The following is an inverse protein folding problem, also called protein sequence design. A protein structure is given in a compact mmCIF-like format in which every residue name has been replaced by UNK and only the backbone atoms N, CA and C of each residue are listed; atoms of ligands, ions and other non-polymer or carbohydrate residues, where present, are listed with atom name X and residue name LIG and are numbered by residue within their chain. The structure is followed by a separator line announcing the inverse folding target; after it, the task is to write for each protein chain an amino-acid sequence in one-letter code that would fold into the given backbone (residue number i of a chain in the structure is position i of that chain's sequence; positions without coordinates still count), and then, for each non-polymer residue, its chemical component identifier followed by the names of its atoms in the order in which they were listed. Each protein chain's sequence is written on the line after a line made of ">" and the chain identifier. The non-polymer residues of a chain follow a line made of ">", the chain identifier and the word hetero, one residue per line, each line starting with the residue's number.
data_IF_683460579583
#
_entry.id   IF_683460579583
#
_cell.length_a   1.000
_cell.length_b   1.000
_cell.length_c   1.000
_cell.angle_alpha   90.00
_cell.angle_beta   90.00
_cell.angle_gamma   90.00
#
_symmetry.space_group_name_H-M   'P 1'
#
loop_
_entity.id
_entity.type
_entity.pdbx_description
1 polymer ?
#
# COMPACT_ATOMS: atom_id res chain seq x y z
N UNK A 1 40.75 -1.70 4.96
CA UNK A 1 39.94 -0.81 5.58
C UNK A 1 40.06 0.74 5.70
N UNK A 2 40.14 1.52 4.22
CA UNK A 2 39.95 2.82 3.96
C UNK A 2 38.82 3.02 2.89
N UNK A 3 38.40 2.16 2.07
CA UNK A 3 37.38 2.79 1.09
C UNK A 3 36.24 2.63 1.03
N UNK A 4 35.49 2.51 2.23
CA UNK A 4 34.22 2.91 2.97
C UNK A 4 33.85 4.24 3.31
N UNK A 5 34.79 5.16 3.82
CA UNK A 5 34.86 6.30 3.84
C UNK A 5 34.20 7.59 3.04
N UNK A 6 34.59 7.31 1.96
CA UNK A 6 34.23 8.19 0.89
C UNK A 6 33.09 8.54 0.41
N UNK A 7 32.38 7.41 0.25
CA UNK A 7 31.05 7.66 -0.16
C UNK A 7 29.77 8.41 0.85
N UNK A 8 30.39 8.31 2.41
CA UNK A 8 29.85 9.08 3.18
C UNK A 8 29.71 10.75 3.37
N UNK A 9 30.87 11.14 2.43
CA UNK A 9 31.30 12.65 2.79
C UNK A 9 30.80 13.11 1.36
N UNK A 10 30.38 13.06 0.52
CA UNK A 10 30.23 12.78 -1.06
C UNK A 10 28.46 13.78 -0.71
N UNK A 11 27.65 13.02 0.37
CA UNK A 11 26.52 13.04 0.52
C UNK A 11 25.96 14.54 1.23
N UNK A 12 27.07 14.94 1.91
CA UNK A 12 27.03 15.57 2.59
C UNK A 12 27.61 17.30 2.24
N UNK A 13 28.14 17.20 1.24
CA UNK A 13 28.96 18.33 0.57
C UNK A 13 27.79 18.59 -0.86
N UNK A 14 27.04 17.50 -1.13
CA UNK A 14 25.86 18.53 -1.94
C UNK A 14 25.08 18.90 -1.42
N UNK A 15 24.94 18.77 -0.07
CA UNK A 15 23.94 19.75 0.97
C UNK A 15 24.26 21.25 1.24
N UNK A 16 25.50 21.78 0.83
CA UNK A 16 26.12 22.82 1.63
C UNK A 16 26.26 24.03 0.66
N UNK A 17 26.03 23.79 -0.58
CA UNK A 17 25.73 24.56 -1.83
C UNK A 17 24.46 25.15 -2.85
N UNK A 18 23.62 25.09 -1.70
CA UNK A 18 22.21 25.14 -2.39
C UNK A 18 21.17 26.23 -1.38
N UNK A 19 22.30 26.77 -0.05
CA UNK A 19 22.06 27.73 0.59
C UNK A 19 22.78 29.18 -0.01
N UNK A 20 22.23 29.79 -1.15
CA UNK A 20 22.34 31.49 -1.36
C UNK A 20 21.32 31.72 -2.21
N UNK A 21 20.71 32.80 -2.20
CA UNK A 21 19.55 34.11 -3.05
C UNK A 21 18.12 33.21 -3.03
N UNK A 22 17.36 33.69 -2.25
CA UNK A 22 16.57 34.59 -2.88
C UNK A 22 15.94 34.92 -1.27
N UNK A 23 16.25 35.74 -0.44
CA UNK A 23 14.48 36.34 0.54
C UNK A 23 13.91 37.46 -0.28
N UNK A 24 12.84 37.39 0.40
CA UNK A 24 11.65 38.64 -0.46
C UNK A 24 10.97 38.76 -1.06
N UNK A 25 9.70 38.71 -1.08
CA UNK A 25 8.37 39.48 -0.61
C UNK A 25 7.07 38.74 0.12
N UNK A 26 6.31 39.60 1.27
CA UNK A 26 5.61 39.18 1.61
C UNK A 26 4.35 39.39 0.95
N UNK A 27 2.81 39.43 1.17
CA UNK A 27 1.57 40.13 0.50
C UNK A 27 0.97 39.94 -0.53
N UNK A 28 -0.02 39.45 -0.36
CA UNK A 28 -1.33 39.23 -1.86
C UNK A 28 -1.13 38.05 -3.08
N UNK A 29 -2.17 37.76 -3.34
CA UNK A 29 -3.46 37.27 -3.01
C UNK A 29 -4.08 36.17 -2.96
N UNK A 30 -5.04 35.95 -2.77
CA UNK A 30 -6.18 35.21 -2.34
C UNK A 30 -6.57 34.85 -3.94
N UNK A 31 -6.61 34.01 -4.32
CA UNK A 31 -7.06 33.63 -5.87
C UNK A 31 -7.49 32.29 -5.42
N UNK A 32 -8.49 32.09 -4.45
CA UNK A 32 -9.36 30.70 -5.04
C UNK A 32 -9.85 30.78 -6.39
N UNK A 33 -8.70 29.72 -7.13
CA UNK A 33 -9.66 29.21 -8.36
C UNK A 33 -9.99 27.90 -7.50
N UNK A 34 -11.61 28.17 -7.66
CA UNK A 34 -12.66 27.91 -7.70
C UNK A 34 -12.75 26.84 -9.34
N UNK A 35 -12.15 25.88 -9.39
CA UNK A 35 -12.64 24.86 -10.31
C UNK A 35 -13.68 23.79 -10.42
N UNK A 36 -14.42 23.98 -11.04
CA UNK A 36 -15.61 23.07 -10.93
C UNK A 36 -15.60 21.77 -10.38
N UNK A 37 -15.28 21.49 -9.19
CA UNK A 37 -15.50 19.54 -9.00
C UNK A 37 -16.53 19.55 -9.14
N UNK A 38 -16.70 18.79 -10.68
CA UNK A 38 -18.01 17.94 -11.02
C UNK A 38 -17.91 17.20 -9.40
N UNK A 39 -19.08 17.43 -8.58
CA UNK A 39 -19.84 16.77 -7.57
C UNK A 39 -19.64 15.27 -8.48
N UNK A 40 -18.73 14.45 -8.04
CA UNK A 40 -19.41 13.18 -8.62
C UNK A 40 -19.76 12.62 -7.42
N UNK A 41 -21.57 12.57 -7.65
CA UNK A 41 -22.80 12.19 -7.21
C UNK A 41 -22.72 10.61 -7.25
N UNK A 42 -22.48 10.29 -5.88
CA UNK A 42 -22.61 8.86 -5.77
C UNK A 42 -23.59 8.02 -6.10
N UNK A 43 -23.84 7.84 -7.66
CA UNK A 43 -24.45 7.68 -8.24
C UNK A 43 -24.95 6.00 -7.91
N UNK A 44 -26.11 5.88 -7.02
CA UNK A 44 -26.77 4.73 -6.46
C UNK A 44 -26.34 3.44 -7.89
N UNK A 45 -24.76 2.63 -7.16
CA UNK A 45 -24.67 1.29 -8.16
C UNK A 45 -25.89 0.67 -8.47
N UNK A 46 -25.78 0.10 -9.66
CA UNK A 46 -26.86 -1.32 -9.94
C UNK A 46 -26.21 -2.56 -9.13
N UNK A 47 -27.40 -3.26 -8.25
CA UNK A 47 -27.07 -3.83 -7.17
C UNK A 47 -27.00 -4.96 -8.36
N UNK A 48 -25.95 -6.00 -8.48
CA UNK A 48 -25.55 -6.88 -9.73
C UNK A 48 -24.39 -7.06 -10.25
N UNK A 49 -23.37 -6.29 -10.01
CA UNK A 49 -21.96 -6.81 -9.97
C UNK A 49 -21.23 -6.41 -9.03
N UNK A 50 -20.85 -7.36 -8.33
CA UNK A 50 -20.15 -7.22 -6.89
C UNK A 50 -19.11 -8.20 -7.08
N UNK A 51 -18.00 -7.51 -7.04
CA UNK A 51 -16.99 -7.87 -6.75
C UNK A 51 -16.02 -8.15 -7.40
N UNK A 52 -15.69 -7.75 -8.87
CA UNK A 52 -14.46 -8.12 -9.79
C UNK A 52 -13.30 -7.02 -9.31
N UNK A 53 -11.99 -7.75 -9.89
CA UNK A 53 -11.01 -6.58 -10.39
C UNK A 53 -11.99 -5.35 -11.07
N UNK A 54 -11.27 -4.32 -11.23
CA UNK A 54 -11.40 -3.16 -11.47
C UNK A 54 -10.78 -2.43 -11.56
N UNK A 55 -9.89 -1.70 -13.00
CA UNK A 55 -9.03 -0.72 -13.41
C UNK A 55 -8.85 0.00 -12.75
N UNK A 56 -10.23 1.25 -12.91
CA UNK A 56 -10.15 2.94 -12.21
C UNK A 56 -10.36 2.52 -10.75
N UNK A 57 -9.96 1.48 -10.01
CA UNK A 57 -9.75 1.32 -8.43
C UNK A 57 -8.18 1.90 -8.41
N UNK A 58 -8.29 2.85 -7.43
CA UNK A 58 -6.70 3.06 -7.12
C UNK A 58 -5.89 1.82 -6.57
N UNK A 59 -4.62 1.89 -6.33
CA UNK A 59 -3.97 0.60 -5.21
C UNK A 59 -3.00 1.30 -4.46
N UNK A 60 -3.54 0.64 -3.22
CA UNK A 60 -2.64 1.09 -2.09
C UNK A 60 -1.56 0.77 -1.71
N UNK A 61 -0.50 1.32 -1.02
CA UNK A 61 1.03 1.35 -1.36
C UNK A 61 1.28 0.73 0.13
N UNK A 62 0.69 -0.75 0.41
CA UNK A 62 0.42 -0.87 1.55
C UNK A 62 2.44 -2.15 1.91
N UNK A 63 3.07 -1.87 1.12
CA UNK A 63 4.07 -2.99 1.14
C UNK A 63 5.35 -2.53 1.37
N UNK A 64 5.13 -0.89 2.27
CA UNK A 64 6.06 0.25 2.75
C UNK A 64 5.56 0.09 4.60
N UNK A 65 4.80 -0.12 5.01
CA UNK A 65 4.34 0.01 6.14
C UNK A 65 5.25 -0.56 7.21
N UNK A 66 5.49 -0.33 7.88
CA UNK A 66 6.08 -0.33 9.10
C UNK A 66 5.58 -2.19 10.27
N UNK A 67 4.41 -1.53 10.56
CA UNK A 67 3.82 -2.71 11.37
C UNK A 67 3.55 -4.21 10.20
N UNK A 68 2.95 -3.32 9.37
CA UNK A 68 2.86 -4.90 7.89
C UNK A 68 4.23 -5.75 7.79
N UNK A 69 5.04 -4.83 7.20
CA UNK A 69 6.28 -5.39 7.23
C UNK A 69 6.82 -6.13 8.65
N UNK A 70 6.59 -5.81 9.84
CA UNK A 70 6.78 -6.32 11.11
C UNK A 70 6.09 -7.82 10.98
N UNK A 71 4.92 -7.73 10.86
CA UNK A 71 4.59 -9.02 10.28
C UNK A 71 4.78 -10.21 9.88
N UNK A 72 5.99 -10.13 8.80
CA UNK A 72 6.81 -10.63 7.87
C UNK A 72 8.42 -10.82 8.40
N UNK A 73 8.63 -10.08 9.91
CA UNK A 73 9.80 -10.40 9.79
C UNK A 73 11.00 -9.52 9.56
N UNK A 74 10.36 -8.11 8.72
CA UNK A 74 11.17 -7.18 8.05
C UNK A 74 11.20 -5.92 8.29
N UNK A 75 12.22 -5.05 8.98
CA UNK A 75 12.47 -4.07 9.74
C UNK A 75 12.51 -3.15 8.82
N UNK A 76 11.80 -1.99 8.70
CA UNK A 76 12.30 -0.75 8.18
C UNK A 76 13.48 0.42 8.82
N UNK A 77 13.67 -0.05 9.69
CA UNK A 77 15.26 0.88 10.42
C UNK A 77 15.84 0.43 10.00
N UNK A 78 16.34 -0.45 10.46
CA UNK A 78 17.40 -1.89 10.44
C UNK A 78 17.86 -1.75 8.78
N UNK A 79 19.35 -2.75 8.91
CA UNK A 79 20.26 -3.36 7.81
C UNK A 79 19.26 -3.83 6.36
N UNK A 80 17.73 -3.92 6.88
CA UNK A 80 16.74 -4.63 5.85
C UNK A 80 16.32 -3.25 4.75
N UNK A 81 16.79 -2.15 5.37
CA UNK A 81 16.21 -0.95 4.44
C UNK A 81 16.56 -0.67 2.90
N UNK A 82 17.52 -1.51 2.08
CA UNK A 82 18.01 -0.97 0.99
C UNK A 82 17.13 -2.23 0.29
N UNK A 83 17.40 -3.30 0.78
CA UNK A 83 16.41 -4.76 -0.06
C UNK A 83 15.18 -4.33 0.11
N UNK A 84 14.15 -3.56 1.26
CA UNK A 84 12.85 -3.30 1.31
C UNK A 84 12.47 -2.53 0.38
N UNK A 85 13.41 -1.33 0.28
CA UNK A 85 13.25 -0.15 -0.67
C UNK A 85 13.39 -0.51 -2.41
N UNK A 86 14.73 -1.71 -2.46
CA UNK A 86 14.35 -2.04 -3.86
C UNK A 86 13.04 -3.26 -3.96
N UNK A 87 12.86 -3.82 -3.28
CA UNK A 87 11.19 -4.39 -3.47
C UNK A 87 10.36 -3.88 -3.33
N UNK A 88 10.18 -2.48 -2.84
CA UNK A 88 9.25 -1.99 -2.67
C UNK A 88 9.40 -1.03 -4.30
N UNK A 89 10.66 -0.53 -4.92
CA UNK A 89 10.65 -0.16 -5.94
C UNK A 89 10.11 -1.12 -7.10
N UNK A 90 10.03 -2.05 -6.75
CA UNK A 90 9.59 -3.42 -8.17
C UNK A 90 8.13 -3.71 -7.63
N UNK A 91 7.91 -3.77 -6.68
CA UNK A 91 6.16 -4.10 -6.19
C UNK A 91 5.44 -2.47 -6.88
N UNK A 92 5.83 -1.91 -6.61
CA UNK A 92 5.37 -0.59 -7.26
C UNK A 92 5.22 -0.55 -9.14
N UNK A 93 6.47 -1.05 -9.82
CA UNK A 93 6.12 -0.82 -10.75
C UNK A 93 4.86 -1.88 -11.25
N UNK A 94 4.74 -3.09 -10.74
CA UNK A 94 3.83 -4.00 -11.14
C UNK A 94 2.38 -3.35 -10.21
N UNK A 95 2.11 -2.07 -9.44
CA UNK A 95 1.15 -1.64 -8.83
C UNK A 95 0.35 -0.45 -9.85
N UNK A 96 1.45 -0.05 -10.35
CA UNK A 96 1.39 0.94 -11.34
C UNK A 96 0.63 0.52 -12.60
N UNK A 97 1.30 -0.58 -12.84
CA UNK A 97 -0.04 -1.75 -14.61
C UNK A 97 -0.98 -2.06 -13.86
N UNK A 98 -1.46 -2.08 -12.81
CA UNK A 98 -2.54 -2.92 -12.39
C UNK A 98 -4.14 -1.84 -11.98
N UNK A 99 -3.76 -0.43 -12.10
CA UNK A 99 -4.49 0.49 -12.21
C UNK A 99 -4.40 1.79 -13.64
N UNK A 100 -5.66 2.30 -13.70
CA UNK A 100 -5.45 3.64 -14.43
C UNK A 100 -5.97 4.68 -13.82
N UNK A 101 -5.94 4.60 -12.61
CA UNK A 101 -6.36 5.46 -11.66
C UNK A 101 -4.86 5.73 -11.41
N UNK A 102 -4.61 6.56 -9.86
CA UNK A 102 -3.54 6.81 -8.85
C UNK A 102 -3.22 5.53 -7.79
N UNK A 103 -1.90 5.51 -7.35
CA UNK A 103 -1.00 5.11 -6.51
C UNK A 103 -1.78 5.80 -5.43
N UNK A 104 -2.05 5.07 -3.96
CA UNK A 104 -2.32 5.58 -2.88
C UNK A 104 -1.56 5.03 -1.66
N UNK A 105 -1.15 6.13 -0.80
CA UNK A 105 -0.47 5.91 0.40
C UNK A 105 -0.80 6.78 1.51
N UNK A 106 -1.52 6.76 2.66
CA UNK A 106 -1.38 7.11 3.84
C UNK A 106 -0.46 8.25 4.13
N UNK A 107 -0.65 9.83 4.34
CA UNK A 107 0.33 10.50 5.26
C UNK A 107 1.10 10.05 6.33
N UNK A 108 1.10 8.74 6.87
CA UNK A 108 1.88 8.33 7.91
C UNK A 108 2.97 7.94 7.47
N UNK A 109 3.34 7.87 6.21
CA UNK A 109 5.00 7.10 5.74
C UNK A 109 5.38 8.36 4.91
N UNK A 110 4.89 9.53 5.31
CA UNK A 110 6.28 10.79 5.33
C UNK A 110 6.88 10.53 6.83
N UNK A 111 6.31 9.95 7.42
CA UNK A 111 6.52 9.98 9.41
C UNK A 111 7.43 8.89 9.73
N UNK A 112 6.30 7.74 9.31
CA UNK A 112 6.68 6.24 10.05
C UNK A 112 7.94 5.55 9.08
N UNK A 113 8.25 5.78 7.78
CA UNK A 113 8.97 5.09 6.96
C UNK A 113 10.26 5.88 6.80
N UNK A 114 11.74 5.89 7.27
CA UNK A 114 12.95 6.64 6.91
C UNK A 114 12.82 6.95 5.91
N UNK A 115 13.40 5.87 4.97
CA UNK A 115 13.45 5.85 3.36
C UNK A 115 12.68 6.44 2.60
N UNK A 116 11.34 6.86 3.02
CA UNK A 116 10.50 6.82 2.06
C UNK A 116 10.24 8.19 0.88
N UNK A 117 11.06 9.27 1.73
CA UNK A 117 11.79 10.43 1.01
C UNK A 117 12.49 10.22 -0.49
N UNK A 118 13.27 8.69 -0.59
CA UNK A 118 13.74 8.61 -1.44
C UNK A 118 13.43 7.40 -2.44
N UNK A 119 12.38 7.02 -1.62
CA UNK A 119 10.96 6.21 -2.42
C UNK A 119 10.16 6.76 -3.20
N UNK A 120 10.11 8.13 -2.98
CA UNK A 120 9.02 9.18 -3.37
C UNK A 120 10.04 10.16 -4.73
N UNK A 121 11.35 10.06 -4.24
CA UNK A 121 12.08 10.31 -5.29
C UNK A 121 12.61 9.99 -6.40
N UNK A 122 12.70 8.67 -6.25
CA UNK A 122 12.35 7.58 -7.44
C UNK A 122 11.34 7.48 -8.48
N UNK A 123 10.22 7.93 -7.43
CA UNK A 123 8.81 8.00 -8.17
C UNK A 123 8.25 9.41 -8.82
N UNK A 124 9.39 10.31 -8.49
CA UNK A 124 8.74 11.93 -8.94
C UNK A 124 8.25 11.76 -10.48
N UNK A 125 8.78 11.31 -11.84
CA UNK A 125 7.76 11.27 -12.80
C UNK A 125 6.58 10.99 -12.31
N UNK A 126 6.22 9.82 -11.77
CA UNK A 126 4.40 9.63 -11.18
C UNK A 126 4.01 10.64 -10.17
N UNK A 127 4.51 11.06 -9.54
CA UNK A 127 4.46 12.21 -8.81
C UNK A 127 3.31 13.67 -9.88
N UNK A 128 4.43 13.96 -10.58
CA UNK A 128 4.36 15.10 -11.37
C UNK A 128 3.55 15.38 -12.14
N UNK A 129 2.84 13.71 -12.61
CA UNK A 129 1.74 12.97 -13.37
C UNK A 129 0.65 13.30 -12.32
N UNK A 130 0.27 13.37 -11.54
CA UNK A 130 -1.18 13.33 -10.37
C UNK A 130 -1.28 11.67 -10.53
N UNK A 131 -0.33 10.61 -10.08
CA UNK A 131 -0.43 9.58 -10.48
C UNK A 131 -0.26 9.17 -9.34
N UNK A 132 0.38 9.60 -8.14
CA UNK A 132 0.54 9.17 -7.05
C UNK A 132 -0.38 10.27 -5.97
N UNK A 133 -0.88 9.68 -5.06
CA UNK A 133 -1.44 10.66 -4.07
C UNK A 133 -1.27 9.91 -2.52
N UNK A 134 -1.06 11.31 -1.87
CA UNK A 134 -1.66 10.87 -0.48
C UNK A 134 -2.74 11.22 0.30
N UNK A 135 -3.10 10.16 1.55
CA UNK A 135 -4.21 10.34 2.01
C UNK A 135 -4.13 10.56 3.72
N UNK A 136 -5.23 11.43 3.88
CA UNK A 136 -5.33 11.93 5.22
C UNK A 136 -6.58 12.72 5.34
N UNK A 137 -7.13 12.77 6.46
CA UNK A 137 -8.05 13.38 7.08
C UNK A 137 -8.12 15.09 6.91
N UNK A 138 -6.83 15.18 6.57
CA UNK A 138 -6.87 16.71 7.23
C UNK A 138 -5.67 16.72 5.79
N UNK A 139 -5.83 17.95 4.22
CA UNK A 139 -4.49 18.42 3.43
C UNK A 139 -3.48 18.54 4.22
N UNK A 140 -3.01 19.26 5.04
CA UNK A 140 -2.15 19.69 5.99
C UNK A 140 -1.32 18.48 6.48
N UNK A 141 -0.28 18.35 5.89
CA UNK A 141 0.40 17.64 6.27
C UNK A 141 0.92 17.89 8.02
N UNK A 142 1.33 19.10 8.41
CA UNK A 142 1.76 20.05 9.79
C UNK A 142 0.70 19.72 10.54
N UNK A 143 -0.91 19.79 10.34
CA UNK A 143 -1.92 19.73 11.27
C UNK A 143 -1.63 18.39 11.16
N UNK A 144 -2.02 17.50 10.35
CA UNK A 144 -1.73 15.60 10.02
C UNK A 144 -0.66 15.61 11.13
N UNK A 145 0.36 16.02 10.90
CA UNK A 145 1.64 15.19 12.20
C UNK A 145 0.63 15.88 13.69
N UNK A 146 0.78 16.96 13.44
CA UNK A 146 0.53 17.33 15.34
C UNK A 146 -0.75 16.43 15.80
N UNK A 147 -1.64 16.30 14.75
CA UNK A 147 -2.84 15.37 15.38
C UNK A 147 -2.20 13.84 15.84
N UNK A 148 -1.44 13.25 14.90
CA UNK A 148 -0.67 12.27 15.42
C UNK A 148 0.22 11.93 16.01
N UNK A 149 0.70 12.96 16.74
CA UNK A 149 1.80 13.20 17.87
C UNK A 149 1.21 13.15 19.35
N UNK A 150 0.31 13.35 19.18
CA UNK A 150 -1.29 13.59 20.53
C UNK A 150 -1.65 11.95 20.52
N UNK A 151 -2.08 10.92 19.22
CA UNK A 151 -2.36 9.64 19.52
C UNK A 151 -1.39 9.03 19.72
N UNK A 152 0.51 9.43 19.84
CA UNK A 152 1.79 8.76 19.66
C UNK A 152 2.25 9.18 21.23
N UNK A 153 1.31 9.66 22.01
CA UNK A 153 1.72 10.65 23.11
C UNK A 153 2.11 9.44 24.00
N UNK A 154 3.72 9.60 24.85
CA UNK A 154 4.39 8.48 25.82
C UNK A 154 4.41 7.48 25.00
N UNK A 155 4.98 7.69 23.97
CA UNK A 155 6.17 6.78 23.17
C UNK A 155 7.28 7.16 22.77
N UNK A 156 8.38 6.79 22.99
CA UNK A 156 9.58 7.47 22.72
C UNK A 156 10.17 7.23 21.70
N UNK A 157 9.55 6.05 20.77
CA UNK A 157 9.68 5.78 19.22
C UNK A 157 8.74 6.90 18.78
N UNK A 158 7.84 7.99 19.10
CA UNK A 158 6.86 8.59 18.11
C UNK A 158 7.66 9.48 16.72
N UNK A 159 7.08 8.82 15.96
CA UNK A 159 7.69 9.58 14.45
C UNK A 159 6.95 10.87 14.37
N UNK A 160 5.89 11.30 14.92
CA UNK A 160 5.95 12.40 14.61
C UNK A 160 6.09 13.86 15.40
N UNK A 161 7.06 13.32 16.82
CA UNK A 161 7.60 14.59 17.74
C UNK A 161 8.64 14.96 17.08
N UNK A 162 8.93 14.94 15.30
CA UNK A 162 10.20 15.76 15.42
C UNK A 162 9.22 17.14 14.70
N UNK A 163 9.89 17.93 14.96
CA UNK A 163 9.45 19.79 14.64
C UNK A 163 10.37 19.91 12.97
N UNK A 164 11.06 19.19 12.61
CA UNK A 164 11.63 19.31 11.08
C UNK A 164 10.84 20.01 10.20
N UNK A 165 11.22 21.20 9.27
CA UNK A 165 9.91 21.17 8.04
C UNK A 165 10.04 19.47 7.37
N UNK A 166 8.53 19.83 6.85
CA UNK A 166 7.65 18.54 6.01
C UNK A 166 8.21 18.91 4.71
N UNK A 167 9.30 18.99 3.73
CA UNK A 167 9.22 18.70 2.11
C UNK A 167 9.04 17.52 1.80
N UNK A 168 7.75 18.25 0.82
CA UNK A 168 6.93 17.00 0.00
C UNK A 168 6.82 17.90 -1.57
N UNK A 169 7.07 16.97 -2.96
CA UNK A 169 7.43 17.44 -3.88
C UNK A 169 5.64 18.62 -4.16
N UNK A 170 5.86 19.40 -4.29
CA UNK A 170 4.43 20.35 -4.97
C UNK A 170 3.39 19.94 -5.92
N UNK A 171 3.57 19.05 -7.16
CA UNK A 171 2.89 18.43 -7.11
C UNK A 171 1.91 16.72 -6.58
N UNK A 172 2.58 16.56 -5.32
CA UNK A 172 2.07 15.25 -4.27
C UNK A 172 1.21 15.87 -4.49
N UNK A 173 -0.24 15.27 -4.68
CA UNK A 173 -1.50 15.63 -4.38
C UNK A 173 -2.57 15.53 -2.96
N UNK A 174 -3.28 15.43 -2.58
CA UNK A 174 -3.87 15.12 -1.22
C UNK A 174 -5.23 14.00 -2.11
N UNK A 175 -5.56 13.31 -1.04
CA UNK A 175 -6.69 12.48 -1.57
C UNK A 175 -7.65 12.33 0.00
N UNK A 176 -8.49 13.21 -0.13
CA UNK A 176 -9.35 13.03 1.27
C UNK A 176 -9.82 11.82 1.61
N UNK A 177 -9.73 11.30 3.37
CA UNK A 177 -10.44 10.28 3.76
C UNK A 177 -11.51 10.84 4.41
N UNK A 178 -13.05 10.63 4.17
CA UNK A 178 -13.71 11.24 4.56
C UNK A 178 -14.75 10.06 5.47
N UNK A 179 -14.41 8.76 5.67
CA UNK A 179 -14.50 7.74 6.55
C UNK A 179 -14.15 7.81 7.50
N UNK A 180 -14.52 6.82 8.63
CA UNK A 180 -14.79 7.17 9.93
C UNK A 180 -13.22 6.99 10.47
N UNK A 181 -12.71 7.84 11.63
CA UNK A 181 -11.66 7.31 12.22
C UNK A 181 -11.02 5.95 12.28
N UNK A 182 -10.08 6.13 12.06
CA UNK A 182 -9.28 4.20 11.50
C UNK A 182 -9.84 3.68 13.11
N UNK A 183 -9.51 4.19 14.57
CA UNK A 183 -9.19 3.36 15.81
C UNK A 183 -10.47 2.96 16.29
N UNK A 184 -11.48 3.90 16.14
CA UNK A 184 -13.15 3.45 16.27
C UNK A 184 -13.35 2.30 15.36
N UNK A 185 -12.89 2.26 14.48
CA UNK A 185 -13.83 1.01 13.52
C UNK A 185 -12.87 -0.17 14.03
N UNK A 186 -11.68 0.08 14.34
CA UNK A 186 -10.36 -1.18 15.11
C UNK A 186 -11.55 -1.44 16.33
N UNK A 187 -11.66 -0.56 16.64
CA UNK A 187 -12.19 -1.15 18.23
C UNK A 187 -13.51 -1.68 18.38
N UNK A 188 -14.74 -1.33 17.79
CA UNK A 188 -15.33 -2.11 17.44
C UNK A 188 -15.57 -3.74 16.58
N UNK A 189 -14.82 -3.85 15.64
CA UNK A 189 -14.00 -5.05 14.89
C UNK A 189 -13.48 -5.85 16.40
N UNK A 190 -12.50 -4.90 17.03
CA UNK A 190 -11.70 -5.98 18.03
C UNK A 190 -12.65 -6.41 19.22
N UNK A 191 -14.06 -5.90 19.63
CA UNK A 191 -15.28 -6.34 20.73
C UNK A 191 -15.60 -7.29 19.95
N UNK A 192 -15.43 -7.44 18.81
CA UNK A 192 -16.63 -8.53 18.03
C UNK A 192 -16.04 -9.79 18.10
N UNK A 193 -14.43 -9.43 17.40
CA UNK A 193 -13.67 -10.60 17.23
C UNK A 193 -13.15 -11.08 18.69
N UNK A 194 -13.34 -10.96 19.60
CA UNK A 194 -13.25 -11.32 21.13
C UNK A 194 -14.85 -12.10 21.28
N UNK A 195 -15.89 -12.16 20.51
CA UNK A 195 -17.34 -12.87 20.88
C UNK A 195 -16.73 -14.41 20.35
N UNK A 196 -17.83 -14.87 20.55
CA UNK A 196 -17.46 -16.41 20.19
C UNK A 196 -17.26 -16.99 18.47
N UNK A 197 -15.93 -17.61 18.47
CA UNK A 197 -15.83 -17.89 17.15
C UNK A 197 -15.14 -16.93 16.57
N UNK A 198 -14.78 -15.65 17.09
CA UNK A 198 -13.41 -14.53 16.67
C UNK A 198 -12.27 -14.82 16.80
N UNK A 199 -11.40 -14.08 15.67
CA UNK A 199 -10.17 -14.51 15.48
C UNK A 199 -9.42 -13.75 17.14
N UNK A 200 -9.85 -13.13 17.89
CA UNK A 200 -9.21 -12.84 18.69
C UNK A 200 -9.49 -13.80 19.57
N UNK A 201 -10.60 -14.91 19.88
CA UNK A 201 -10.99 -15.59 20.99
C UNK A 201 -9.70 -16.21 21.47
N UNK A 202 -8.62 -16.82 20.49
CA UNK A 202 -7.27 -17.99 20.87
C UNK A 202 -6.95 -16.98 21.30
N UNK A 203 -6.36 -15.37 21.41
CA UNK A 203 -5.26 -14.85 21.80
C UNK A 203 -6.14 -14.85 23.44
N UNK A 204 -7.34 -14.84 23.71
CA UNK A 204 -7.76 -14.45 24.97
C UNK A 204 -7.59 -16.14 25.99
N UNK A 205 -7.94 -16.95 24.96
CA UNK A 205 -7.31 -18.23 25.97
C UNK A 205 -5.63 -18.13 26.03
N UNK A 206 -4.99 -17.80 25.45
CA UNK A 206 -3.23 -17.65 25.40
C UNK A 206 -3.35 -16.66 26.66
N UNK A 207 -3.60 -15.49 26.52
CA UNK A 207 -3.46 -15.03 27.59
C UNK A 207 -3.87 -15.08 28.41
N UNK A 208 -5.17 -15.41 28.85
CA UNK A 208 -5.57 -16.67 30.18
C UNK A 208 -4.50 -17.52 30.63
N UNK A 209 -4.41 -18.10 30.15
CA UNK A 209 -3.70 -19.33 30.27
C UNK A 209 -2.10 -18.78 30.77
N UNK A 210 -1.32 -18.11 29.86
CA UNK A 210 -0.29 -17.10 30.67
C UNK A 210 -0.22 -15.96 31.95
N UNK A 211 -1.69 -15.94 32.33
CA UNK A 211 -1.64 -14.97 33.26
C UNK A 211 -2.17 -15.81 34.68
N UNK A 212 -2.47 -17.40 34.39
CA UNK A 212 -3.18 -18.34 35.08
C UNK A 212 -4.63 -17.53 35.89
N UNK A 213 -5.74 -16.94 34.92
CA UNK A 213 -6.95 -16.22 35.00
C UNK A 213 -7.85 -17.05 34.13
N UNK A 214 -9.35 -16.78 34.96
CA UNK A 214 -10.69 -17.28 34.12
C UNK A 214 -10.50 -16.76 32.78
N UNK A 215 -10.79 -17.33 31.65
CA UNK A 215 -11.06 -16.44 30.27
C UNK A 215 -12.05 -15.33 30.41
N UNK A 216 -13.18 -15.85 30.26
CA UNK A 216 -14.13 -14.72 30.64
C UNK A 216 -13.40 -13.38 32.03
N UNK A 217 -12.57 -13.52 32.55
CA UNK A 217 -11.83 -12.53 32.98
C UNK A 217 -10.96 -11.61 32.04
N UNK A 218 -10.25 -12.36 31.87
CA UNK A 218 -9.06 -11.99 30.55
C UNK A 218 -10.24 -11.08 29.48
N UNK A 219 -10.59 -12.31 28.47
CA UNK A 219 -11.64 -11.43 27.77
C UNK A 219 -12.62 -10.36 27.70
N UNK A 220 -13.04 -10.24 29.30
CA UNK A 220 -13.53 -8.91 30.11
C UNK A 220 -12.55 -7.46 29.78
N UNK A 221 -11.37 -7.89 30.35
CA UNK A 221 -10.23 -6.90 30.54
C UNK A 221 -10.02 -6.34 29.27
N UNK A 222 -9.43 -7.36 27.90
CA UNK A 222 -9.09 -7.39 26.77
C UNK A 222 -10.54 -6.47 26.00
N UNK A 223 -11.27 -6.79 26.21
CA UNK A 223 -12.67 -5.98 25.58
C UNK A 223 -12.87 -4.42 25.72
N UNK A 224 -12.40 -4.35 27.03
CA UNK A 224 -12.07 -3.03 27.44
C UNK A 224 -10.54 -2.26 27.28
N UNK A 225 -9.90 -3.12 26.60
CA UNK A 225 -8.59 -2.30 25.83
C UNK A 225 -8.64 -1.16 25.11
N UNK A 226 -9.74 -1.12 23.94
CA UNK A 226 -9.99 0.67 23.35
C UNK A 226 -10.53 1.38 24.28
N UNK A 227 -10.80 1.39 25.39
CA UNK A 227 -11.18 2.43 26.78
C UNK A 227 -10.22 2.70 27.17
N UNK A 228 -9.12 1.82 27.03
CA UNK A 228 -7.71 2.28 27.74
C UNK A 228 -6.58 2.64 27.11
N UNK A 229 -6.86 2.66 25.68
CA UNK A 229 -6.42 3.35 24.50
C UNK A 229 -6.23 4.72 24.50
N UNK A 230 -7.54 5.33 25.36
CA UNK A 230 -7.94 6.79 25.73
C UNK A 230 -6.93 7.59 24.33
N UNK A 231 -8.06 7.23 23.56
CA UNK A 231 -7.05 7.66 21.78
C UNK A 231 -6.02 7.82 21.43
N UNK A 232 -5.18 6.86 22.12
CA UNK A 232 -3.47 6.86 21.15
C UNK A 232 -4.27 5.71 20.11
N UNK A 233 -3.02 5.72 19.02
CA UNK A 233 -3.66 4.98 18.34
C UNK A 233 -3.46 3.40 18.60
N UNK A 234 -4.02 2.71 17.31
CA UNK A 234 -4.76 1.26 17.69
C UNK A 234 -3.94 0.48 16.80
N UNK A 235 -2.11 0.52 17.40
CA UNK A 235 -1.35 -0.45 16.99
C UNK A 235 -0.87 -1.27 17.81
N UNK A 236 -0.11 -2.31 17.47
CA UNK A 236 0.19 -3.52 18.58
C UNK A 236 1.10 -3.04 19.66
N UNK A 237 1.82 -2.12 20.05
CA UNK A 237 3.42 -1.88 20.61
C UNK A 237 1.79 -0.95 21.96
N UNK A 238 1.21 0.12 21.61
CA UNK A 238 0.15 0.25 22.07
C UNK A 238 -1.06 -0.62 22.92
N UNK A 239 -1.45 -1.56 22.11
CA UNK A 239 -2.49 -2.66 22.75
C UNK A 239 -2.15 -3.86 23.69
N UNK A 240 -1.12 -3.84 23.39
CA UNK A 240 -0.57 -4.76 24.15
C UNK A 240 -0.23 -3.97 25.75
N UNK A 241 0.37 -3.04 26.29
CA UNK A 241 0.18 -2.18 27.40
C UNK A 241 -0.73 -1.93 27.75
N UNK A 242 -2.22 -2.14 27.29
CA UNK A 242 -3.62 -2.64 27.47
C UNK A 242 -4.08 -3.67 27.81
N UNK A 243 -2.84 -4.33 27.94
CA UNK A 243 -3.56 -6.01 28.29
C UNK A 243 -3.27 -6.57 29.43
N UNK A 244 -4.13 -7.22 30.49
CA UNK A 244 -3.76 -7.53 31.47
C UNK A 244 -2.48 -8.58 31.76
N UNK A 245 -1.87 -8.61 30.82
CA UNK A 245 -0.39 -9.90 30.84
C UNK A 245 0.32 -9.82 29.62
N UNK A 246 1.44 -9.73 29.99
CA UNK A 246 2.43 -9.92 28.48
C UNK A 246 1.99 -10.78 27.13
N UNK A 247 2.04 -10.88 26.05
CA UNK A 247 1.74 -11.52 25.20
C UNK A 247 2.65 -12.48 24.88
N UNK A 248 2.64 -14.14 24.90
CA UNK A 248 3.44 -14.67 24.36
C UNK A 248 4.42 -14.70 22.94
N UNK A 249 5.28 -14.70 22.62
CA UNK A 249 6.01 -14.59 21.06
C UNK A 249 5.45 -14.78 20.15
N UNK A 250 4.68 -16.07 20.33
CA UNK A 250 4.00 -16.75 19.27
C UNK A 250 2.22 -16.21 19.11
N UNK A 251 1.97 -15.89 20.24
CA UNK A 251 0.33 -15.03 20.35
C UNK A 251 0.66 -13.39 19.54
N UNK A 252 2.24 -13.08 19.58
CA UNK A 252 2.22 -11.63 19.07
C UNK A 252 1.78 -11.53 17.74
N UNK A 253 2.46 -12.35 16.98
CA UNK A 253 2.62 -12.04 15.80
C UNK A 253 1.48 -12.14 14.86
N UNK A 254 -0.40 -12.95 15.77
CA UNK A 254 -1.50 -12.79 15.49
C UNK A 254 -2.08 -11.46 15.81
N UNK A 255 -1.73 -10.83 16.78
CA UNK A 255 -2.24 -10.01 17.51
C UNK A 255 -1.55 -8.91 16.31
N UNK A 256 -0.32 -8.95 16.03
CA UNK A 256 0.23 -7.93 14.92
C UNK A 256 -0.37 -7.72 13.23
N UNK A 257 -1.00 -9.46 12.89
CA UNK A 257 -1.49 -9.11 12.04
C UNK A 257 -3.12 -8.73 12.00
N UNK A 258 -3.76 -9.15 12.88
CA UNK A 258 -5.25 -8.92 13.19
C UNK A 258 -5.42 -7.08 13.34
N UNK A 259 -4.40 -6.67 13.83
CA UNK A 259 -4.43 -4.95 13.80
C UNK A 259 -4.32 -4.89 12.69
N UNK A 260 -3.14 -5.21 11.79
CA UNK A 260 -3.09 -4.86 10.81
C UNK A 260 -3.90 -5.17 9.39
N UNK A 261 -4.87 -6.07 9.52
CA UNK A 261 -5.62 -6.55 8.62
C UNK A 261 -6.84 -5.77 8.67
N UNK A 262 -7.22 -5.21 10.11
CA UNK A 262 -7.97 -4.29 10.37
C UNK A 262 -7.93 -2.93 9.99
N UNK A 263 -6.78 -2.46 9.55
CA UNK A 263 -6.12 -1.08 9.57
C UNK A 263 -6.32 -1.18 7.60
N UNK A 264 -5.85 -2.13 7.01
CA UNK A 264 -5.77 -2.69 5.89
C UNK A 264 -7.60 -2.69 5.17
N UNK A 265 -8.49 -3.40 5.93
CA UNK A 265 -9.80 -3.14 5.48
C UNK A 265 -10.55 -1.80 5.10
N UNK A 266 -9.94 -0.77 6.46
CA UNK A 266 -10.59 0.62 6.46
C UNK A 266 -10.36 1.07 5.33
N UNK A 267 -8.28 1.32 4.69
CA UNK A 267 -8.33 1.54 3.42
C UNK A 267 -9.34 0.76 2.35
N UNK A 268 -9.21 -0.30 1.99
CA UNK A 268 -9.87 -0.79 0.92
C UNK A 268 -11.51 -0.65 0.86
N UNK A 269 -12.26 -0.35 2.16
CA UNK A 269 -13.28 0.03 2.08
C UNK A 269 -13.46 1.44 1.42
N UNK A 270 -13.20 2.33 2.63
CA UNK A 270 -12.89 3.72 2.61
C UNK A 270 -12.97 4.47 1.55
N UNK A 271 -11.74 4.19 1.13
CA UNK A 271 -11.15 4.38 -0.36
C UNK A 271 -11.40 3.72 -1.75
N UNK A 272 -12.22 2.60 -1.87
CA UNK A 272 -12.34 1.70 -2.88
C UNK A 272 -10.90 1.26 -3.42
N UNK A 273 -10.24 0.54 -2.49
CA UNK A 273 -8.61 0.71 -3.14
C UNK A 273 -8.47 -0.94 -2.93
N UNK A 274 -7.81 -1.18 -4.11
CA UNK A 274 -6.87 -2.65 -3.87
C UNK A 274 -5.58 -2.63 -3.20
N UNK A 275 -4.51 -3.64 -3.48
CA UNK A 275 -3.72 -4.04 -2.77
C UNK A 275 -2.81 -4.95 -3.55
N UNK A 276 -1.37 -4.83 -3.36
CA UNK A 276 -1.04 -6.01 -3.77
C UNK A 276 -0.37 -6.76 -2.70
N UNK A 277 -0.72 -8.57 -3.25
CA UNK A 277 -0.36 -9.28 -1.93
C UNK A 277 0.36 -10.29 -3.13
N UNK A 278 1.05 -11.41 -2.37
CA UNK A 278 2.28 -12.55 -2.38
C UNK A 278 3.39 -11.63 -3.00
N UNK A 279 4.03 -10.83 -2.10
CA UNK A 279 5.21 -10.22 -2.64
C UNK A 279 6.46 -10.99 -2.71
N UNK A 280 7.86 -10.90 -2.62
CA UNK A 280 8.81 -11.54 -2.62
C UNK A 280 9.02 -11.04 -1.08
N UNK A 281 8.65 -10.14 -0.68
CA UNK A 281 8.51 -9.45 1.08
C UNK A 281 7.80 -10.50 1.79
N UNK A 282 6.70 -10.84 1.61
CA UNK A 282 5.69 -12.04 1.69
C UNK A 282 4.20 -12.01 1.40
N UNK A 283 3.23 -12.39 1.92
CA UNK A 283 2.12 -11.98 0.94
C UNK A 283 1.42 -10.94 1.41
N UNK A 284 1.80 -9.90 2.95
CA UNK A 284 1.51 -8.55 2.81
C UNK A 284 0.00 -8.48 2.95
N UNK A 285 -1.04 -9.01 2.90
CA UNK A 285 -2.31 -9.42 3.50
C UNK A 285 -2.67 -9.16 4.40
N UNK A 286 -1.90 -10.06 5.33
CA UNK A 286 -2.18 -9.48 6.88
C UNK A 286 -3.50 -10.92 7.35
N UNK A 287 -3.49 -11.88 6.85
CA UNK A 287 -4.80 -12.81 6.52
C UNK A 287 -5.91 -12.45 5.98
N UNK A 288 -5.98 -11.28 5.27
CA UNK A 288 -7.12 -10.80 4.31
C UNK A 288 -7.27 -12.15 3.15
N UNK A 289 -8.31 -12.52 2.91
CA UNK A 289 -9.07 -13.01 1.70
C UNK A 289 -9.61 -12.80 1.17
N UNK A 290 -9.33 -13.31 -0.06
CA UNK A 290 -9.75 -12.75 -1.43
C UNK A 290 -11.64 -13.12 -1.21
N UNK A 291 -12.14 -13.85 -0.68
CA UNK A 291 -13.41 -14.90 -0.45
C UNK A 291 -14.26 -13.63 0.59
N UNK A 292 -13.50 -13.16 1.30
CA UNK A 292 -14.60 -12.25 2.33
C UNK A 292 -15.34 -11.47 1.92
N UNK A 293 -16.17 -10.89 2.84
CA UNK A 293 -16.91 -9.70 1.92
C UNK A 293 -16.16 -8.72 2.09
N UNK A 294 -16.38 -7.66 1.32
CA UNK A 294 -15.50 -6.36 0.90
C UNK A 294 -14.14 -6.25 0.62
N UNK A 295 -13.80 -7.77 0.44
CA UNK A 295 -12.18 -7.83 -0.19
C UNK A 295 -11.79 -8.52 -1.45
N UNK A 296 -12.90 -9.07 -2.23
CA UNK A 296 -13.48 -9.40 -3.27
C UNK A 296 -12.69 -8.50 -4.79
N UNK A 297 -11.99 -8.96 -5.65
CA UNK A 297 -11.40 -8.29 -6.61
C UNK A 297 -10.59 -7.45 -6.24
N UNK A 298 -10.10 -6.81 -4.99
CA UNK A 298 -8.65 -6.09 -4.57
C UNK A 298 -8.01 -6.68 -3.95
N UNK A 299 -7.56 -8.18 -3.85
CA UNK A 299 -6.16 -8.47 -3.49
C UNK A 299 -5.84 -9.02 -4.59
N UNK A 300 -4.93 -8.27 -5.32
CA UNK A 300 -4.04 -8.60 -6.65
C UNK A 300 -2.76 -9.53 -6.60
N UNK A 301 -2.51 -10.43 -6.50
CA UNK A 301 -1.52 -11.20 -6.49
C UNK A 301 -0.31 -10.99 -7.46
N UNK A 302 0.61 -10.64 -6.62
CA UNK A 302 2.28 -9.45 -7.53
C UNK A 302 2.23 -10.54 -8.52
N UNK A 303 2.96 -12.31 -7.89
CA UNK A 303 2.94 -13.20 -8.53
C UNK A 303 2.35 -13.82 -9.43
N UNK A 304 1.15 -13.37 -9.86
CA UNK A 304 0.26 -13.67 -10.82
C UNK A 304 0.57 -12.86 -11.94
N UNK A 305 0.73 -11.76 -11.67
CA UNK A 305 1.47 -10.83 -12.62
C UNK A 305 2.70 -11.21 -13.38
N UNK A 306 3.32 -10.93 -12.45
CA UNK A 306 4.99 -11.53 -12.67
C UNK A 306 4.99 -12.38 -13.61
N UNK A 307 4.34 -13.72 -13.40
CA UNK A 307 4.16 -14.34 -13.81
C UNK A 307 3.58 -14.46 -15.18
N UNK A 308 2.45 -13.88 -15.07
CA UNK A 308 2.22 -13.28 -16.49
C UNK A 308 2.90 -12.35 -17.48
N UNK A 309 3.89 -11.42 -16.51
CA UNK A 309 4.89 -10.88 -17.69
C UNK A 309 5.75 -11.97 -18.30
N UNK A 310 6.16 -12.36 -17.52
CA UNK A 310 7.27 -13.35 -17.77
C UNK A 310 6.76 -14.30 -19.05
N UNK A 311 5.65 -14.83 -19.37
CA UNK A 311 4.80 -15.39 -20.02
C UNK A 311 4.89 -15.21 -21.10
N UNK A 312 4.70 -13.47 -21.27
CA UNK A 312 4.72 -12.57 -22.41
C UNK A 312 5.93 -11.88 -23.15
N UNK A 313 7.19 -12.24 -22.19
CA UNK A 313 8.21 -12.01 -22.23
C UNK A 313 8.63 -10.48 -22.13
N UNK A 314 7.77 -9.97 -21.18
CA UNK A 314 7.76 -8.35 -20.86
C UNK A 314 8.22 -8.03 -19.49
N UNK A 315 8.47 -9.23 -18.92
CA UNK A 315 9.09 -9.29 -17.28
C UNK A 315 10.30 -8.19 -17.20
N UNK A 316 11.24 -8.96 -18.37
CA UNK A 316 13.12 -8.13 -18.36
C UNK A 316 12.91 -6.48 -18.40
N UNK A 317 12.02 -6.52 -19.06
CA UNK A 317 11.81 -4.79 -19.47
C UNK A 317 11.41 -4.63 -18.73
N UNK A 318 10.18 -4.84 -18.25
CA UNK A 318 9.09 -4.23 -17.13
C UNK A 318 10.17 -3.64 -15.78
N UNK A 319 10.52 -5.49 -15.18
CA UNK A 319 11.53 -4.37 -14.10
C UNK A 319 12.97 -3.91 -13.91
N UNK A 320 13.82 -3.87 -15.26
CA UNK A 320 14.97 -3.42 -15.26
C UNK A 320 15.13 -2.16 -16.02
N UNK A 321 14.40 -2.66 -17.24
CA UNK A 321 14.26 -1.03 -18.41
C UNK A 321 13.52 0.13 -18.50
N UNK A 322 11.72 -0.41 -18.14
CA UNK A 322 11.27 0.67 -18.72
C UNK A 322 11.20 1.91 -17.44
N UNK A 323 11.39 2.69 -17.82
CA UNK A 323 11.17 4.25 -17.14
C UNK A 323 9.65 4.00 -17.16
N UNK A 324 9.69 5.19 -15.61
CA UNK A 324 7.78 5.47 -15.17
C UNK A 324 6.93 5.76 -16.23
N UNK A 325 7.07 6.71 -17.49
CA UNK A 325 6.81 6.80 -18.37
C UNK A 325 6.22 5.89 -18.81
N UNK A 326 7.28 4.78 -19.66
CA UNK A 326 7.19 4.10 -20.80
C UNK A 326 6.01 2.72 -20.11
N UNK A 327 6.02 2.62 -18.26
CA UNK A 327 5.28 1.96 -17.38
C UNK A 327 3.51 2.26 -18.06
N UNK A 328 3.54 3.48 -17.79
CA UNK A 328 2.50 4.46 -17.76
C UNK A 328 1.94 4.24 -19.33
N UNK A 329 2.74 4.16 -20.25
CA UNK A 329 1.90 4.31 -21.96
C UNK A 329 1.78 2.85 -21.67
N UNK A 330 2.18 1.74 -21.67
CA UNK A 330 2.17 -0.02 -21.15
C UNK A 330 0.50 -0.15 -21.00
N UNK A 331 0.51 0.31 -19.88
CA UNK A 331 -0.58 -0.03 -18.46
C UNK A 331 -1.64 0.88 -19.51
N UNK A 332 -1.60 2.21 -20.17
CA UNK A 332 -3.02 2.75 -21.04
C UNK A 332 -3.23 2.18 -22.06
N UNK A 333 -2.15 0.90 -22.27
CA UNK A 333 -3.45 0.02 -23.71
C UNK A 333 -4.02 -0.68 -23.42
N UNK A 334 -5.59 -0.54 -24.02
CA UNK A 334 -6.83 -1.22 -23.88
C UNK A 334 -6.08 -3.23 -23.87
N UNK A 335 -4.98 -3.27 -24.75
CA UNK A 335 -4.94 -4.65 -24.82
C UNK A 335 -4.35 -5.20 -23.20
N UNK A 336 -3.60 -4.16 -22.86
CA UNK A 336 -2.99 -4.46 -21.35
C UNK A 336 -4.20 -4.53 -20.59
N UNK A 337 -5.19 -3.67 -20.59
CA UNK A 337 -6.89 -4.04 -19.74
C UNK A 337 -7.18 -4.82 -20.03
N UNK A 338 -7.26 -5.73 -20.91
CA UNK A 338 -8.04 -7.29 -21.16
C UNK A 338 -7.21 -7.80 -20.63
N UNK A 339 -6.11 -8.05 -20.76
CA UNK A 339 -4.92 -9.10 -20.25
C UNK A 339 -4.97 -8.69 -18.28
N UNK A 340 -5.17 -7.65 -17.91
CA UNK A 340 -5.31 -7.53 -16.58
C UNK A 340 -6.51 -8.14 -16.05
N UNK A 341 -8.10 -7.89 -16.59
CA UNK A 341 -9.12 -7.81 -16.48
C UNK A 341 -9.35 -9.57 -16.75
N UNK A 342 -8.46 -10.06 -17.23
CA UNK A 342 -8.94 -12.02 -17.55
C UNK A 342 -7.83 -12.22 -16.67
N UNK A 343 -6.72 -11.67 -15.41
CA UNK A 343 -5.67 -12.02 -15.15
C UNK A 343 -6.53 -11.94 -13.69
N UNK A 344 -7.33 -10.75 -13.42
CA UNK A 344 -7.66 -10.66 -11.69
C UNK A 344 -9.42 -10.83 -12.05
N UNK A 345 -10.04 -10.97 -13.01
CA UNK A 345 -11.46 -11.50 -13.05
C UNK A 345 -12.00 -12.71 -13.02
N UNK A 346 -12.90 -13.28 -13.34
CA UNK A 346 -13.55 -14.69 -13.70
C UNK A 346 -12.70 -15.36 -14.52
N UNK A 347 -11.58 -14.57 -15.34
CA UNK A 347 -11.06 -15.79 -16.22
C UNK A 347 -10.68 -17.06 -16.15
N UNK A 348 -9.80 -17.46 -17.10
CA UNK A 348 -9.25 -18.97 -17.10
C UNK A 348 -8.13 -18.64 -17.36
N UNK A 349 -7.25 -19.11 -16.61
CA UNK A 349 -5.59 -19.19 -16.62
C UNK A 349 -5.19 -19.97 -17.82
N UNK A 350 -6.38 -20.95 -17.82
CA UNK A 350 -5.48 -21.80 -19.29
C UNK A 350 -5.39 -20.84 -20.74
N UNK A 351 -6.73 -20.30 -20.45
CA UNK A 351 -7.12 -19.58 -21.98
C UNK A 351 -5.91 -18.65 -22.31
N UNK A 352 -5.74 -18.05 -21.00
CA UNK A 352 -4.49 -16.70 -20.72
C UNK A 352 -3.15 -17.59 -21.33
N UNK A 353 -2.86 -18.81 -21.00
CA UNK A 353 -2.03 -19.36 -21.70
C UNK A 353 -2.03 -20.02 -22.97
N UNK A 354 -2.90 -20.41 -23.43
CA UNK A 354 -3.31 -20.73 -24.36
C UNK A 354 -2.74 -19.82 -25.44
N UNK A 355 -3.64 -18.47 -24.86
CA UNK A 355 -3.20 -17.07 -26.23
C UNK A 355 -1.52 -16.56 -26.02
N UNK A 356 -0.92 -17.26 -24.90
CA UNK A 356 0.88 -16.70 -24.62
C UNK A 356 1.03 -17.98 -26.40
N UNK A 357 0.84 -19.29 -25.74
CA UNK A 357 1.56 -20.30 -26.82
C UNK A 357 1.34 -19.92 -28.17
N UNK A 358 0.05 -19.01 -28.65
CA UNK A 358 -0.01 -19.19 -29.94
C UNK A 358 0.05 -17.67 -30.54
N UNK A 359 0.61 -16.77 -29.20
CA UNK A 359 1.48 -16.05 -30.02
C UNK A 359 2.54 -15.81 -29.98
N UNK A 360 3.68 -17.01 -29.42
CA UNK A 360 4.75 -17.27 -29.16
C UNK A 360 5.23 -17.79 -30.99
N UNK A 361 3.90 -18.79 -31.53
CA UNK A 361 4.49 -18.68 -32.97
C UNK A 361 4.39 -17.96 -33.72
N UNK A 362 4.62 -16.82 -33.10
CA UNK A 362 5.01 -15.37 -34.16
C UNK A 362 6.27 -15.38 -34.02
N UNK A 363 7.09 -15.06 -35.26
CA UNK A 363 8.39 -14.18 -35.30
C UNK A 363 8.60 -13.17 -34.71
N UNK A 364 7.93 -12.33 -34.52
CA UNK A 364 7.84 -10.87 -33.96
C UNK A 364 7.44 -11.34 -32.34
N UNK A 365 7.46 -12.41 -31.69
CA UNK A 365 7.21 -12.74 -30.06
C UNK A 365 8.60 -12.96 -29.42
N UNK A 366 9.20 -11.93 -29.34
CA UNK A 366 10.83 -11.90 -28.72
C UNK A 366 10.66 -11.55 -27.24
N UNK A 367 11.99 -11.32 -26.31
CA UNK A 367 12.14 -10.83 -25.26
C UNK A 367 12.12 -9.76 -25.55
N UNK A 368 10.85 -8.48 -24.79
CA UNK A 368 10.69 -7.49 -24.93
C UNK A 368 12.22 -6.58 -24.56
N UNK A 369 12.89 -5.60 -25.32
CA UNK A 369 14.06 -4.92 -25.20
C UNK A 369 13.39 -3.33 -24.47
N UNK A 370 12.41 -3.21 -25.57
CA UNK A 370 11.49 -1.24 -25.57
C UNK A 370 10.63 -1.98 -25.18
N UNK A 371 10.04 -0.45 -25.14
CA UNK A 371 8.37 -0.52 -24.97
C UNK A 371 7.37 -1.07 -26.26
N UNK A 372 8.28 -0.57 -27.57
CA UNK A 372 7.84 -1.08 -28.90
C UNK A 372 7.32 -2.42 -28.80
N UNK A 373 8.66 -3.46 -28.20
CA UNK A 373 8.54 -4.85 -28.13
C UNK A 373 7.61 -5.43 -27.07
N UNK A 374 7.08 -4.75 -26.24
CA UNK A 374 6.81 -5.03 -25.20
C UNK A 374 4.76 -5.10 -25.51
N UNK A 375 4.69 -3.57 -25.91
CA UNK A 375 3.18 -3.37 -26.35
C UNK A 375 2.88 -4.28 -27.53
N UNK A 376 3.85 -4.35 -28.68
CA UNK A 376 4.21 -5.77 -29.55
C UNK A 376 3.39 -7.18 -28.81
N UNK A 377 4.23 -7.35 -27.93
CA UNK A 377 3.81 -8.95 -27.27
C UNK A 377 2.43 -8.47 -26.43
N UNK A 378 2.27 -7.72 -25.62
CA UNK A 378 0.95 -7.67 -25.35
C UNK A 378 -0.10 -7.38 -26.32
N UNK A 379 -0.19 -6.85 -26.90
CA UNK A 379 -1.00 -6.74 -28.34
C UNK A 379 -1.58 -8.21 -29.13
N UNK A 380 0.10 -9.23 -29.23
CA UNK A 380 -0.38 -10.51 -29.73
C UNK A 380 -1.15 -10.94 -28.91
N UNK A 381 -0.71 -11.39 -27.56
CA UNK A 381 -1.80 -12.23 -26.78
C UNK A 381 -3.10 -11.69 -26.23
N UNK A 382 -3.26 -10.27 -26.32
CA UNK A 382 -4.34 -9.82 -25.89
C UNK A 382 -5.69 -10.17 -27.48
N UNK A 383 -5.05 -10.05 -29.15
CA UNK A 383 -5.64 -10.65 -29.77
C UNK A 383 -5.90 -12.03 -29.61
N UNK A 384 -5.63 -13.01 -29.08
CA UNK A 384 -5.21 -14.78 -29.37
C UNK A 384 -6.30 -14.31 -28.06
N UNK A 385 -6.80 -13.74 -26.93
CA UNK A 385 -7.17 -13.77 -26.09
C UNK A 385 -9.03 -13.59 -26.49
N UNK A 386 -8.79 -12.16 -27.31
CA UNK A 386 -9.92 -12.15 -27.75
C UNK A 386 -10.98 -13.30 -28.86
N UNK A 387 -10.18 -13.78 -29.69
CA UNK A 387 -10.18 -14.76 -30.46
C UNK A 387 -10.94 -16.02 -29.67
N UNK A 388 -10.34 -16.06 -28.44
CA UNK A 388 -11.32 -17.75 -27.64
C UNK A 388 -12.17 -17.50 -26.74
N UNK A 389 -12.89 -15.69 -26.79
CA UNK A 389 -13.70 -15.77 -25.96
C UNK A 389 -15.15 -15.52 -27.03
N UNK A 390 -15.16 -15.15 -27.97
CA UNK A 390 -16.01 -15.84 -28.76
C UNK A 390 -16.01 -17.26 -29.24
#
# INVERSE_FOLDING_TARGET
>A
MVARRDAFTAARDLSVNLTRDVSVNLTRDLSVNLMPERSLSVAERPAGMEGGYRRERPVFIQYVNPEILACYGKDVVADDAAPVLEQALTATRLAVLLTDSYLLFPSSYIFEVPWFGVLLAHMEPLVRQGLMRHTSPTPELTAYRDRKAREFRQDARNPYASTRPIHVHPDLRWHPRFGDPIAPVIAEQWKKELGPGGELTGLAHTVARAWDRPYERVAHIMAASPKRLEGQAFVRRFVERTLPAPVPSQARNRLAQFLSAAYLRCYLHDLDTAILTDLPLGPLSCGLHGSANGTRGRLLSYRRLDLALRWMRVDGFVHHKASWKELVRLRSRPEFGVIASMLYGSGSADAFRLAVVRAGGSRRFSPAQTCGDALSNVAAVADHLARTAC
#
